data_IF_979653290414
#
_entry.id   IF_979653290414
#
_cell.length_a   1.000
_cell.length_b   1.000
_cell.length_c   1.000
_cell.angle_alpha   90.00
_cell.angle_beta   90.00
_cell.angle_gamma   90.00
#
_symmetry.space_group_name_H-M   'P 1'
#
loop_
_entity.id
_entity.type
_entity.pdbx_description
1 polymer ?
#
# COMPACT_ATOMS: atom_id res chain seq x y z
N UNK A 1 6.26 -22.83 -30.81
CA UNK A 1 7.61 -23.27 -29.83
C UNK A 1 7.27 -23.22 -28.31
N UNK A 2 7.69 -23.91 -27.41
CA UNK A 2 7.65 -23.86 -26.10
C UNK A 2 7.91 -22.90 -25.57
N UNK A 3 7.54 -21.69 -24.73
CA UNK A 3 8.94 -21.22 -23.37
C UNK A 3 9.43 -21.77 -22.25
N UNK A 4 10.60 -21.98 -22.90
CA UNK A 4 11.22 -22.69 -21.74
C UNK A 4 11.18 -22.32 -20.46
N UNK A 5 11.01 -22.63 -18.82
CA UNK A 5 10.82 -22.04 -17.52
C UNK A 5 12.55 -22.04 -17.68
N UNK A 6 13.15 -21.35 -17.44
CA UNK A 6 14.24 -20.93 -17.11
C UNK A 6 14.28 -21.56 -15.52
N UNK A 7 15.25 -22.70 -14.93
CA UNK A 7 15.02 -23.33 -13.41
C UNK A 7 16.05 -22.22 -12.66
N UNK A 8 15.92 -22.21 -11.33
CA UNK A 8 16.36 -21.01 -10.61
C UNK A 8 17.96 -21.97 -10.42
N UNK A 9 18.95 -20.84 -10.02
CA UNK A 9 20.16 -21.63 -10.28
C UNK A 9 20.28 -22.56 -8.61
N UNK A 10 20.94 -23.36 -9.24
CA UNK A 10 21.05 -24.37 -7.58
C UNK A 10 22.57 -24.08 -7.38
N UNK A 11 22.55 -23.75 -5.66
CA UNK A 11 23.48 -23.88 -5.40
C UNK A 11 24.25 -24.77 -4.46
N UNK A 12 25.16 -25.50 -4.66
CA UNK A 12 25.79 -27.08 -3.72
C UNK A 12 26.36 -26.50 -2.52
N UNK A 13 25.68 -26.93 -1.25
CA UNK A 13 26.64 -26.37 0.20
C UNK A 13 27.59 -27.47 0.05
N UNK A 14 28.65 -27.46 0.80
CA UNK A 14 29.86 -28.15 0.97
C UNK A 14 29.85 -29.80 1.60
N UNK A 15 28.61 -29.55 1.67
CA UNK A 15 28.16 -31.45 1.94
C UNK A 15 26.90 -31.81 0.80
N UNK A 16 27.27 -31.21 -0.52
CA UNK A 16 26.40 -31.71 -1.64
C UNK A 16 24.72 -32.20 -1.40
N UNK A 17 24.46 -31.47 -0.82
CA UNK A 17 22.98 -31.34 -0.25
C UNK A 17 22.57 -30.10 -1.31
N UNK A 18 21.62 -30.22 -1.95
CA UNK A 18 20.56 -29.27 -3.11
C UNK A 18 19.89 -28.83 -2.05
N UNK A 19 20.59 -27.27 -1.61
CA UNK A 19 19.32 -26.51 -0.61
C UNK A 19 18.69 -25.61 -1.50
N UNK A 20 17.47 -26.01 -1.90
CA UNK A 20 17.05 -24.99 -2.41
C UNK A 20 16.22 -23.67 -1.81
N UNK A 21 17.04 -22.70 -1.88
CA UNK A 21 16.54 -21.51 -1.65
C UNK A 21 15.27 -21.31 -1.94
N UNK A 22 13.95 -21.53 -1.20
CA UNK A 22 12.94 -20.63 -1.80
C UNK A 22 13.28 -19.32 -1.45
N UNK A 23 13.64 -18.34 -2.34
CA UNK A 23 13.20 -17.24 -1.93
C UNK A 23 11.78 -16.71 -1.86
N UNK A 24 11.33 -16.83 -0.59
CA UNK A 24 9.71 -16.91 -0.26
C UNK A 24 9.72 -14.78 -0.59
N UNK A 25 9.00 -15.05 -2.07
CA UNK A 25 8.43 -13.40 -2.09
C UNK A 25 7.82 -13.00 -0.82
N UNK A 26 8.56 -11.64 -0.36
CA UNK A 26 7.98 -11.53 0.82
C UNK A 26 6.58 -10.49 0.58
N UNK A 27 5.84 -10.99 -0.53
CA UNK A 27 4.64 -10.18 -0.82
C UNK A 27 3.68 -11.50 -1.21
N UNK A 28 4.25 -12.35 -0.47
CA UNK A 28 3.36 -14.23 -0.41
C UNK A 28 2.28 -14.03 0.88
N UNK A 29 2.55 -13.01 1.74
CA UNK A 29 2.24 -12.76 3.27
C UNK A 29 0.95 -12.57 2.68
N UNK A 30 0.32 -11.38 1.58
CA UNK A 30 -1.09 -11.05 0.83
C UNK A 30 -1.43 -11.95 -0.01
N UNK A 31 -1.15 -13.51 -0.37
CA UNK A 31 -1.78 -14.35 -1.25
C UNK A 31 -3.17 -14.68 -0.45
N UNK A 32 -3.09 -15.11 1.02
CA UNK A 32 -4.18 -15.89 1.47
C UNK A 32 -5.02 -14.64 2.31
N UNK A 33 -5.02 -13.31 2.30
CA UNK A 33 -5.60 -12.33 2.35
C UNK A 33 -6.63 -11.38 1.92
N UNK A 34 -8.25 -11.37 2.07
CA UNK A 34 -9.03 -10.24 1.17
C UNK A 34 -9.47 -9.55 1.42
N UNK A 35 -8.73 -8.78 3.00
CA UNK A 35 -8.76 -7.78 3.53
C UNK A 35 -7.58 -7.45 4.65
N UNK A 36 -7.19 -6.09 4.29
CA UNK A 36 -5.75 -5.57 4.82
C UNK A 36 -6.59 -4.70 6.04
N UNK A 37 -6.50 -4.39 7.38
CA UNK A 37 -6.34 -3.12 8.10
C UNK A 37 -5.16 -2.25 8.45
N UNK A 38 -5.50 -1.51 7.94
CA UNK A 38 -4.07 -0.52 8.34
C UNK A 38 -4.26 0.76 9.70
N UNK A 39 -3.46 0.96 11.06
CA UNK A 39 -3.89 1.72 11.61
C UNK A 39 -2.39 2.49 12.04
N UNK A 40 -2.93 3.39 11.97
CA UNK A 40 -1.69 5.09 12.42
C UNK A 40 -1.86 4.35 14.06
N UNK A 41 -0.90 4.06 14.22
CA UNK A 41 -0.35 4.09 15.30
C UNK A 41 0.93 5.27 16.34
N UNK A 42 0.36 5.57 17.43
CA UNK A 42 1.52 6.93 18.29
C UNK A 42 2.83 6.33 18.37
N UNK A 43 2.68 4.41 19.04
CA UNK A 43 3.83 4.46 19.75
C UNK A 43 3.97 3.18 19.41
N UNK A 44 5.45 3.05 19.08
CA UNK A 44 6.37 1.92 18.23
C UNK A 44 7.36 1.80 18.87
N UNK A 45 7.49 -0.40 19.17
CA UNK A 45 8.30 -1.24 19.44
C UNK A 45 9.64 -0.34 18.33
N UNK A 46 10.81 -1.70 18.67
CA UNK A 46 11.80 -1.37 18.25
C UNK A 46 11.82 -1.58 16.82
N UNK A 47 10.79 -2.19 15.88
CA UNK A 47 10.55 -2.52 14.47
C UNK A 47 10.87 -1.28 13.68
N UNK A 48 10.73 0.00 14.05
CA UNK A 48 10.35 1.03 13.27
C UNK A 48 11.63 2.26 13.84
N UNK A 49 12.16 2.15 14.86
CA UNK A 49 13.27 3.20 15.62
C UNK A 49 14.44 3.48 14.73
N UNK A 50 14.47 2.82 13.46
CA UNK A 50 15.47 3.66 12.57
C UNK A 50 14.72 4.70 11.81
N UNK A 51 13.32 4.78 11.73
CA UNK A 51 12.72 5.62 11.23
C UNK A 51 11.71 7.04 12.04
N UNK A 52 12.63 7.64 11.80
CA UNK A 52 11.93 9.53 12.20
C UNK A 52 11.02 9.76 11.58
N UNK A 53 9.72 9.41 12.01
CA UNK A 53 8.39 9.82 11.35
C UNK A 53 7.54 10.22 12.06
N UNK A 54 6.57 10.50 11.83
CA UNK A 54 4.96 11.23 12.58
C UNK A 54 4.22 9.88 12.22
N UNK A 55 3.79 9.24 11.07
CA UNK A 55 3.48 8.57 9.86
C UNK A 55 3.71 7.42 10.20
N UNK A 56 3.49 6.60 10.85
CA UNK A 56 4.03 4.73 10.97
C UNK A 56 2.59 4.21 11.34
N UNK A 57 2.43 3.33 10.59
CA UNK A 57 1.19 2.41 10.85
C UNK A 57 1.91 0.79 10.74
N UNK A 58 0.43 0.11 10.94
CA UNK A 58 0.66 -1.08 11.18
C UNK A 58 -0.03 -1.62 9.84
N UNK A 59 0.20 -3.05 9.31
CA UNK A 59 -0.97 -3.59 8.62
C UNK A 59 -0.83 -5.28 8.72
N UNK A 60 -2.48 -5.19 8.96
CA UNK A 60 -2.57 -6.67 9.76
C UNK A 60 -3.80 -7.20 9.08
N UNK A 61 -4.31 -8.65 8.73
CA UNK A 61 -4.90 -8.98 8.60
C UNK A 61 -6.66 -8.68 8.83
N UNK A 62 -7.60 -9.91 8.58
CA UNK A 62 -8.84 -9.60 8.96
C UNK A 62 -8.86 -10.54 10.48
N UNK A 63 -7.79 -11.57 10.70
CA UNK A 63 -8.15 -11.75 11.95
C UNK A 63 -7.12 -10.78 13.46
N UNK A 64 -6.53 -10.07 12.99
CA UNK A 64 -5.60 -8.80 13.32
C UNK A 64 -3.90 -9.57 13.55
N UNK A 65 -3.82 -10.46 12.91
CA UNK A 65 -1.99 -10.69 12.57
C UNK A 65 -1.63 -9.63 12.12
N UNK A 66 -0.38 -9.39 12.49
CA UNK A 66 0.61 -8.56 11.95
C UNK A 66 0.57 -8.86 10.64
N UNK A 67 1.14 -8.41 9.18
CA UNK A 67 1.71 -8.76 8.37
C UNK A 67 3.04 -8.15 8.08
N UNK A 68 2.56 -6.39 8.19
CA UNK A 68 3.82 -5.52 7.47
C UNK A 68 3.45 -4.10 8.52
N UNK A 69 4.50 -3.63 8.42
CA UNK A 69 4.86 -2.02 8.74
C UNK A 69 4.89 -1.24 8.23
N UNK A 70 4.42 0.07 8.05
CA UNK A 70 4.84 1.22 7.34
C UNK A 70 5.25 2.45 7.76
N UNK A 71 5.89 3.41 7.42
CA UNK A 71 7.03 4.16 7.54
C UNK A 71 7.30 5.15 6.47
N UNK A 72 6.35 6.81 6.69
CA UNK A 72 6.95 7.73 5.89
C UNK A 72 8.37 8.04 6.06
N UNK A 73 9.38 7.74 4.74
CA UNK A 73 10.47 8.17 5.19
C UNK A 73 10.85 9.91 4.32
N UNK A 74 11.65 9.93 4.98
CA UNK A 74 12.39 11.50 4.34
C UNK A 74 11.05 12.45 4.96
N UNK A 75 11.30 13.83 3.95
CA UNK A 75 10.17 14.58 4.16
C UNK A 75 10.37 15.97 5.16
N UNK A 76 11.00 16.62 4.82
CA UNK A 76 11.43 18.44 5.55
C UNK A 76 9.65 18.81 6.47
N UNK A 77 9.93 19.35 7.38
CA UNK A 77 8.59 19.85 7.99
C UNK A 77 7.94 21.35 7.63
N UNK A 78 9.18 21.46 6.68
CA UNK A 78 8.69 22.78 5.99
C UNK A 78 8.04 22.29 4.79
N UNK A 79 8.24 21.59 3.66
CA UNK A 79 7.35 20.94 2.87
C UNK A 79 6.33 20.54 2.70
N UNK A 80 6.07 19.74 4.65
CA UNK A 80 4.65 19.40 5.05
C UNK A 80 3.74 20.90 4.82
N UNK A 81 4.37 21.90 5.75
CA UNK A 81 3.52 22.94 6.16
C UNK A 81 3.77 24.33 4.66
N UNK A 82 3.66 24.12 3.94
CA UNK A 82 3.98 24.55 2.82
C UNK A 82 3.17 24.20 1.19
N UNK A 83 3.54 23.01 1.12
CA UNK A 83 3.32 22.17 0.11
C UNK A 83 1.93 21.47 0.48
N UNK A 84 1.43 21.00 1.92
CA UNK A 84 0.35 20.13 1.99
C UNK A 84 0.30 18.51 1.54
N UNK A 85 -1.20 18.85 0.52
CA UNK A 85 -1.27 17.39 -0.46
C UNK A 85 -0.35 17.72 -1.25
N UNK A 86 0.26 18.36 -1.79
CA UNK A 86 1.00 18.55 -3.03
C UNK A 86 2.62 17.97 -2.39
N UNK A 87 2.66 17.51 -1.07
CA UNK A 87 4.25 17.64 -0.86
C UNK A 87 4.44 15.82 -1.30
N UNK A 88 6.05 15.80 -2.13
CA UNK A 88 6.34 14.58 -2.18
C UNK A 88 6.30 14.14 -1.21
N UNK A 89 6.28 12.40 -0.84
CA UNK A 89 6.73 11.74 0.17
C UNK A 89 7.38 10.25 -0.12
N UNK A 90 7.98 9.55 0.33
CA UNK A 90 8.16 8.08 0.43
C UNK A 90 7.41 7.13 1.21
N UNK A 91 6.75 6.37 1.49
CA UNK A 91 6.21 5.35 2.80
C UNK A 91 7.09 4.04 1.67
N UNK A 92 7.86 3.41 3.34
CA UNK A 92 8.59 2.27 3.06
C UNK A 92 7.27 1.14 4.28
N UNK A 93 7.42 0.28 3.04
CA UNK A 93 6.67 -0.74 3.98
C UNK A 93 7.18 -2.24 3.84
N UNK A 94 7.74 -2.79 5.11
CA UNK A 94 8.70 -3.33 6.06
C UNK A 94 7.86 -4.52 6.42
N UNK A 95 8.46 -5.80 6.55
CA UNK A 95 7.91 -6.59 7.60
C UNK A 95 9.05 -6.89 8.53
N UNK A 96 8.75 -7.82 9.65
CA UNK A 96 9.01 -7.93 10.92
C UNK A 96 10.86 -8.03 10.99
N UNK A 97 11.50 -8.40 9.87
CA UNK A 97 12.81 -8.56 10.27
C UNK A 97 13.44 -6.97 9.38
N UNK A 98 12.38 -5.76 9.49
CA UNK A 98 12.56 -4.43 8.80
C UNK A 98 12.83 -4.61 6.97
N UNK A 99 12.94 -5.79 6.34
CA UNK A 99 12.73 -6.17 5.16
C UNK A 99 11.88 -5.26 3.81
N UNK A 100 12.76 -4.19 3.01
CA UNK A 100 11.67 -3.75 2.71
C UNK A 100 10.67 -5.06 1.70
N UNK A 101 9.65 -4.65 1.99
CA UNK A 101 8.33 -5.52 0.64
C UNK A 101 7.68 -4.64 -0.60
N UNK A 102 7.52 -3.63 -0.10
CA UNK A 102 6.99 -2.46 -1.24
C UNK A 102 7.56 -0.74 -0.86
N UNK A 103 7.79 -0.18 -1.27
CA UNK A 103 8.07 1.47 -1.89
C UNK A 103 7.08 2.26 -2.46
N UNK A 104 6.46 3.05 -1.91
CA UNK A 104 5.40 4.09 -2.18
C UNK A 104 6.23 5.54 -2.24
N UNK A 105 6.15 5.49 -4.11
CA UNK A 105 6.87 7.29 -4.14
C UNK A 105 6.19 7.81 -4.66
N UNK A 106 5.67 8.97 -4.36
CA UNK A 106 5.00 9.84 -4.52
C UNK A 106 6.26 11.35 -4.73
N UNK A 107 6.34 11.86 -6.20
CA UNK A 107 7.26 12.70 -6.43
C UNK A 107 6.27 14.33 -6.71
N UNK A 108 6.97 15.29 -6.44
CA UNK A 108 6.50 16.46 -5.98
C UNK A 108 5.39 17.15 -7.43
N UNK A 109 4.69 17.29 -7.67
CA UNK A 109 3.73 17.69 -9.29
C UNK A 109 2.65 18.68 -8.99
N UNK A 110 2.41 19.71 -9.32
CA UNK A 110 1.92 20.56 -9.07
C UNK A 110 -0.04 20.50 -9.35
N UNK A 111 -0.36 19.42 -10.26
CA UNK A 111 -1.77 18.92 -11.09
C UNK A 111 -2.08 17.51 -10.75
N UNK A 112 -1.52 17.11 -10.79
CA UNK A 112 -1.98 15.39 -10.79
C UNK A 112 -1.17 14.75 -9.34
N UNK A 113 -1.79 14.17 -8.36
CA UNK A 113 -1.02 13.25 -7.46
C UNK A 113 -1.49 12.11 -7.94
N UNK A 114 0.22 11.57 -8.36
CA UNK A 114 0.24 10.30 -8.40
C UNK A 114 1.34 9.18 -7.88
N UNK A 115 1.31 8.30 -7.60
CA UNK A 115 2.28 7.72 -7.00
C UNK A 115 2.85 6.55 -7.28
N UNK A 116 4.43 5.84 -7.64
CA UNK A 116 4.65 4.45 -8.23
C UNK A 116 4.79 3.90 -7.25
N UNK A 117 4.29 2.19 -7.04
CA UNK A 117 4.32 1.47 -6.49
C UNK A 117 5.25 0.65 -6.85
N UNK A 118 6.72 0.55 -5.84
CA UNK A 118 7.84 -0.47 -6.56
C UNK A 118 7.75 -1.71 -5.73
N UNK A 119 8.53 -2.79 -5.83
CA UNK A 119 9.00 -3.70 -5.01
C UNK A 119 10.31 -3.81 -4.31
N UNK A 120 10.77 -4.68 -3.74
CA UNK A 120 11.59 -4.48 -2.91
C UNK A 120 13.24 -4.22 -3.63
N UNK A 121 12.66 -4.72 -5.02
CA UNK A 121 14.39 -4.61 -6.22
C UNK A 121 14.18 -3.00 -6.58
N UNK A 122 13.48 -2.08 -6.51
CA UNK A 122 12.61 -1.18 -6.98
C UNK A 122 12.37 -1.37 -8.44
N UNK A 123 11.72 -2.27 -9.04
CA UNK A 123 10.86 -2.02 -10.26
C UNK A 123 9.38 -2.57 -9.67
N UNK A 124 8.97 -1.26 -10.86
CA UNK A 124 7.04 -0.87 -10.96
C UNK A 124 6.83 -1.97 -11.23
N UNK A 125 5.73 -2.25 -9.59
CA UNK A 125 4.48 -2.86 -9.73
C UNK A 125 3.29 -2.13 -10.64
N UNK A 126 2.68 -0.92 -10.11
CA UNK A 126 1.96 -0.52 -10.91
C UNK A 126 2.13 0.91 -10.00
N UNK A 127 1.00 1.85 -10.76
CA UNK A 127 1.02 3.77 -10.64
C UNK A 127 -0.63 4.21 -10.25
N UNK A 128 -0.40 5.21 -9.63
CA UNK A 128 -1.83 5.52 -9.38
C UNK A 128 -2.00 6.97 -9.46
N UNK A 129 -2.76 7.22 -10.19
CA UNK A 129 -2.75 8.61 -10.35
C UNK A 129 -4.32 9.39 -10.27
N UNK A 130 -4.21 10.54 -9.69
CA UNK A 130 -5.78 11.26 -10.41
C UNK A 130 -6.17 11.75 -11.08
N UNK A 131 -7.06 11.39 -11.85
CA UNK A 131 -8.11 11.66 -12.80
C UNK A 131 -8.46 13.66 -12.10
N UNK A 132 -8.19 14.34 -13.20
CA UNK A 132 -9.34 15.58 -13.44
C UNK A 132 -10.81 15.20 -13.40
N UNK A 133 -11.05 15.76 -12.43
CA UNK A 133 -12.71 15.49 -12.32
C UNK A 133 -13.04 17.15 -11.27
N UNK A 134 -14.44 17.47 -12.25
CA UNK A 134 -14.92 18.63 -11.57
C UNK A 134 -15.56 17.98 -10.12
N UNK A 135 -16.27 17.26 -9.75
CA UNK A 135 -16.92 16.71 -8.62
C UNK A 135 -16.54 15.12 -7.51
N UNK A 136 -15.96 14.25 -8.69
CA UNK A 136 -15.65 13.02 -8.51
C UNK A 136 -14.50 12.36 -7.64
N UNK A 137 -13.90 11.84 -7.00
CA UNK A 137 -12.48 11.77 -6.51
C UNK A 137 -12.25 10.29 -7.70
N UNK A 138 -11.84 10.51 -8.85
CA UNK A 138 -11.13 9.30 -9.37
C UNK A 138 -9.56 8.83 -9.30
N UNK A 139 -9.43 7.82 -9.30
CA UNK A 139 -7.84 7.41 -9.60
C UNK A 139 -8.04 6.48 -10.48
N UNK A 140 -6.97 6.46 -11.83
CA UNK A 140 -6.15 5.62 -12.85
C UNK A 140 -5.76 4.45 -11.50
N UNK A 141 -5.64 3.43 -11.58
CA UNK A 141 -4.43 2.25 -11.76
C UNK A 141 -4.34 1.29 -12.63
N UNK A 142 -3.23 1.69 -12.68
CA UNK A 142 -2.12 0.99 -13.52
C UNK A 142 -1.08 0.24 -13.90
N UNK A 143 -0.90 -1.42 -14.34
CA UNK A 143 0.13 -1.71 -14.11
C UNK A 143 1.80 -1.63 -14.57
N UNK A 144 2.64 -2.57 -14.19
CA UNK A 144 4.03 -2.15 -14.59
C UNK A 144 4.06 -1.95 -16.45
N UNK A 145 3.08 -2.68 -16.75
CA UNK A 145 3.52 -2.14 -18.59
C UNK A 145 2.67 -0.96 -18.81
N UNK A 146 2.00 0.29 -18.23
CA UNK A 146 1.30 1.43 -18.01
C UNK A 146 -0.34 1.01 -18.74
N UNK A 147 -1.06 -0.45 -18.74
CA UNK A 147 -2.32 -0.43 -18.64
C UNK A 147 -3.13 -0.08 -17.84
N UNK A 148 -4.21 0.78 -17.92
CA UNK A 148 -5.33 0.89 -16.63
C UNK A 148 -5.92 -0.81 -16.75
N UNK A 149 -5.92 -1.16 -15.21
CA UNK A 149 -6.36 -2.22 -14.92
C UNK A 149 -7.32 -2.40 -13.62
N UNK A 150 -7.92 -0.93 -13.44
CA UNK A 150 -8.36 -0.72 -11.91
C UNK A 150 -8.87 0.95 -11.90
N UNK A 151 -10.25 1.50 -11.68
CA UNK A 151 -10.29 2.60 -11.06
C UNK A 151 -10.55 3.16 -9.91
N UNK A 152 -9.69 3.78 -8.91
CA UNK A 152 -10.70 3.86 -7.85
C UNK A 152 -11.77 4.99 -7.57
N UNK A 153 -13.21 4.98 -7.50
CA UNK A 153 -14.11 5.54 -7.35
C UNK A 153 -14.61 6.17 -6.11
N UNK A 154 -14.12 7.06 -5.71
CA UNK A 154 -14.38 7.67 -4.66
C UNK A 154 -16.03 8.70 -4.64
N UNK A 155 -17.22 8.00 -4.11
CA UNK A 155 -18.63 8.44 -3.97
C UNK A 155 -18.69 9.71 -3.18
N UNK A 156 -19.84 10.86 -3.87
CA UNK A 156 -19.69 12.41 -3.17
C UNK A 156 -20.47 12.17 -2.36
N UNK A 157 -21.66 11.26 -1.89
CA UNK A 157 -22.29 11.34 -0.29
C UNK A 157 -21.31 10.32 0.45
N UNK A 158 -20.21 9.05 0.42
CA UNK A 158 -19.52 8.44 0.74
C UNK A 158 -18.02 9.05 1.15
N UNK A 159 -17.97 10.16 1.96
CA UNK A 159 -16.47 10.86 1.66
C UNK A 159 -15.18 9.80 2.09
N UNK A 160 -15.47 8.89 2.96
CA UNK A 160 -14.35 7.73 3.42
C UNK A 160 -14.38 6.76 2.67
N UNK A 161 -14.71 6.48 1.52
CA UNK A 161 -15.04 5.20 0.74
C UNK A 161 -14.64 5.54 -0.72
N UNK A 162 -13.77 4.68 -0.94
CA UNK A 162 -13.57 4.45 -2.63
C UNK A 162 -13.56 3.05 -3.15
N UNK A 163 -14.36 3.00 -3.85
CA UNK A 163 -14.93 1.40 -4.56
C UNK A 163 -13.53 1.48 -6.03
N UNK A 164 -13.34 0.22 -5.72
CA UNK A 164 -12.10 -0.59 -6.66
C UNK A 164 -12.95 -1.19 -7.42
N UNK A 165 -12.76 -0.40 -8.91
CA UNK A 165 -13.79 -0.63 -10.29
C UNK A 165 -12.67 -1.37 -11.33
N UNK A 166 -13.44 -2.25 -12.00
CA UNK A 166 -13.05 -3.25 -13.15
C UNK A 166 -14.13 -3.55 -13.78
N UNK A 167 -13.96 -3.31 -15.05
CA UNK A 167 -14.86 -3.31 -16.15
C UNK A 167 -16.68 -3.04 -15.55
N UNK A 168 -16.39 -1.48 -14.95
CA UNK A 168 -17.73 -0.99 -14.32
C UNK A 168 -18.69 -1.65 -12.96
N UNK A 169 -17.80 -3.11 -13.07
CA UNK A 169 -17.91 -3.98 -11.31
C UNK A 169 -17.10 -3.08 -10.03
N UNK A 170 -18.02 -3.61 -9.29
CA UNK A 170 -16.86 -3.21 -7.90
C UNK A 170 -16.54 -4.60 -7.50
N UNK A 171 -15.07 -4.49 -7.22
CA UNK A 171 -14.30 -5.80 -7.08
C UNK A 171 -13.78 -5.64 -5.69
N UNK A 172 -13.98 -4.44 -5.01
CA UNK A 172 -13.59 -4.12 -3.57
C UNK A 172 -13.58 -2.51 -3.21
N UNK A 173 -12.99 -2.31 -1.97
CA UNK A 173 -13.00 -0.81 -2.12
C UNK A 173 -11.77 -0.35 -0.45
N UNK A 174 -11.54 0.73 -0.42
CA UNK A 174 -10.63 1.50 0.64
C UNK A 174 -12.02 2.28 1.41
N UNK A 175 -11.73 2.05 2.61
CA UNK A 175 -12.83 2.85 3.55
C UNK A 175 -12.09 3.08 4.86
N UNK A 176 -12.08 4.51 5.35
CA UNK A 176 -11.41 5.29 6.28
C UNK A 176 -12.37 4.89 7.45
N UNK A 177 -11.84 4.91 8.57
CA UNK A 177 -13.12 4.37 9.76
C UNK A 177 -13.20 3.00 9.69
N UNK A 178 -12.68 1.88 9.48
CA UNK A 178 -12.90 0.67 9.52
C UNK A 178 -12.94 0.58 11.02
N UNK A 179 -14.70 0.19 11.72
CA UNK A 179 -14.58 -0.20 12.64
C UNK A 179 -14.90 -1.87 12.22
N UNK A 180 -13.85 -2.59 12.42
CA UNK A 180 -13.69 -4.18 12.38
C UNK A 180 -14.49 -4.46 13.64
N UNK A 181 -14.53 -5.93 13.46
CA UNK A 181 -14.80 -6.88 14.47
C UNK A 181 -15.06 -6.47 15.71
N UNK A 182 -14.30 -5.35 16.44
CA UNK A 182 -14.21 -5.32 17.87
C UNK A 182 -15.44 -3.54 17.63
N UNK A 183 -16.58 -3.78 17.88
CA UNK A 183 -17.44 -2.43 18.25
C UNK A 183 -16.78 -1.92 19.77
N UNK A 184 -15.53 -2.40 20.00
CA UNK A 184 -15.38 -1.61 21.63
C UNK A 184 -14.30 -0.35 21.69
N UNK A 185 -13.69 -0.32 20.24
CA UNK A 185 -12.20 0.23 20.35
C UNK A 185 -12.47 1.51 19.24
N UNK A 186 -13.54 2.09 20.05
CA UNK A 186 -13.11 3.60 19.42
C UNK A 186 -12.20 4.48 19.90
N UNK A 187 -11.10 4.37 19.12
CA UNK A 187 -9.63 4.75 18.98
C UNK A 187 -9.28 6.30 18.05
N UNK A 188 -9.55 7.18 18.60
CA UNK A 188 -9.20 8.46 17.71
C UNK A 188 -8.46 8.04 16.40
N UNK A 189 -7.75 6.33 16.12
CA UNK A 189 -6.55 6.29 15.37
C UNK A 189 -7.35 6.33 14.02
N UNK A 190 -6.31 6.92 13.17
CA UNK A 190 -7.03 7.17 11.73
C UNK A 190 -6.90 5.27 11.15
N UNK A 191 -8.01 4.84 10.86
CA UNK A 191 -7.43 3.13 10.61
C UNK A 191 -8.65 2.92 9.20
N UNK A 192 -8.03 2.51 8.36
CA UNK A 192 -8.40 2.36 7.09
C UNK A 192 -8.56 0.67 7.11
N UNK A 193 -9.44 0.15 5.95
CA UNK A 193 -9.77 -0.87 5.23
C UNK A 193 -9.70 -0.93 4.07
N UNK A 194 -8.70 -2.43 3.30
CA UNK A 194 -8.89 -2.42 1.96
C UNK A 194 -9.85 -4.08 2.10
N UNK A 195 -10.70 -3.74 0.94
CA UNK A 195 -11.43 -5.82 0.89
C UNK A 195 -11.24 -5.30 -1.07
N UNK A 196 -10.62 -6.65 -1.00
CA UNK A 196 -10.74 -7.39 -2.35
C UNK A 196 -10.58 -9.01 -2.32
N UNK A 197 -10.61 -9.19 -4.08
CA UNK A 197 -10.89 -10.67 -4.25
C UNK A 197 -9.97 -11.70 -3.08
N UNK A 198 -10.20 -12.50 -2.92
CA UNK A 198 -9.21 -13.33 -2.60
C UNK A 198 -7.46 -13.95 -3.80
N UNK A 199 -8.15 -14.22 -4.34
CA UNK A 199 -7.67 -14.65 -5.74
C UNK A 199 -6.46 -13.86 -6.26
N UNK A 200 -6.96 -12.71 -6.02
CA UNK A 200 -5.95 -11.47 -6.80
C UNK A 200 -4.34 -11.96 -6.00
N UNK A 201 -3.32 -11.41 -7.68
CA UNK A 201 -2.00 -12.09 -7.06
C UNK A 201 -1.92 -11.06 -5.97
N UNK A 202 -0.79 -11.24 -5.37
CA UNK A 202 -0.07 -10.34 -4.19
C UNK A 202 0.65 -9.45 -4.67
N UNK A 203 1.46 -8.87 -5.79
CA UNK A 203 1.53 -7.57 -6.20
C UNK A 203 0.29 -6.66 -6.58
N UNK A 204 -0.94 -7.48 -7.02
CA UNK A 204 -2.09 -6.80 -7.12
C UNK A 204 -2.37 -5.58 -5.44
N UNK A 205 -3.00 -6.66 -4.73
CA UNK A 205 -2.40 -6.32 -3.35
C UNK A 205 -1.88 -5.32 -2.75
N UNK A 206 -0.66 -5.26 -3.23
CA UNK A 206 0.20 -5.08 -3.02
C UNK A 206 0.35 -2.80 -3.67
N UNK A 207 -0.59 -3.03 -4.84
CA UNK A 207 -0.86 -1.25 -5.52
C UNK A 207 -1.91 -1.06 -4.17
N UNK A 208 -3.15 -1.76 -4.15
CA UNK A 208 -4.13 -1.50 -3.75
C UNK A 208 -3.45 -1.06 -2.31
N UNK A 209 -2.54 -1.82 -1.12
CA UNK A 209 -1.99 -1.04 -0.09
C UNK A 209 -1.71 0.26 -0.09
N UNK A 210 -0.76 0.22 -1.28
CA UNK A 210 0.22 1.41 -1.47
C UNK A 210 -0.93 2.83 -2.03
N UNK A 211 -2.12 2.38 -2.26
CA UNK A 211 -3.53 3.44 -3.00
C UNK A 211 -4.01 4.04 -1.54
N UNK A 212 -4.21 3.12 -0.11
CA UNK A 212 -4.31 3.65 0.91
C UNK A 212 -3.36 4.71 1.47
N UNK A 213 -2.42 4.85 1.27
CA UNK A 213 -1.32 5.49 1.52
C UNK A 213 -1.34 7.38 0.75
N UNK A 214 -1.63 7.15 -0.61
CA UNK A 214 -1.94 8.36 -1.33
C UNK A 214 -3.22 8.71 -0.75
N UNK A 215 -4.56 7.79 -0.78
CA UNK A 215 -5.74 8.40 -0.26
C UNK A 215 -5.43 9.30 1.00
N UNK A 216 -4.76 8.37 1.67
CA UNK A 216 -4.49 9.04 3.26
C UNK A 216 -3.59 10.38 3.11
N UNK A 217 -2.91 10.71 2.93
CA UNK A 217 -1.94 12.09 2.28
C UNK A 217 -2.55 12.94 1.59
N UNK A 218 -3.21 12.79 0.60
CA UNK A 218 -4.50 14.01 -0.32
C UNK A 218 -5.70 14.27 0.45
N UNK A 219 -6.00 13.27 0.98
CA UNK A 219 -7.46 13.30 1.32
C UNK A 219 -7.84 13.87 3.42
N UNK A 220 -6.78 13.21 3.64
CA UNK A 220 -6.97 13.00 5.31
C UNK A 220 -6.24 13.78 5.95
N UNK A 221 -5.20 13.78 5.70
CA UNK A 221 -3.92 14.26 6.50
C UNK A 221 -3.78 15.86 6.93
N UNK A 222 -4.55 16.74 6.58
CA UNK A 222 -4.57 17.72 6.28
C UNK A 222 -5.76 18.40 6.93
N UNK A 223 -6.79 17.61 7.69
CA UNK A 223 -7.51 17.73 8.09
C UNK A 223 -7.97 17.38 9.91
N UNK A 224 -6.88 16.84 10.13
CA UNK A 224 -6.54 16.83 11.82
C UNK A 224 -5.75 17.78 12.32
N UNK A 225 -6.07 18.85 11.87
CA UNK A 225 -5.16 20.08 12.27
C UNK A 225 -6.60 21.18 13.26
#
# INVERSE_FOLDING_TARGET
VPFGHASPPTFLNSRGHKTYHFERNMMDRLAPVDRLVIEQRKEWGEILTGFETKNKYEVSDQEGNSLYYAAEVGGSLLLRLFLKALRPFTVMVVDSDSQTIIEIRRRFRFYFHEADILDADGQLLGKITKRFTLVRRVYSITDSSGEEIFQLFGPLLKPWTFQIMQDEMEQGRITKKWSGLAKEAFSDADNFGVTFPLDWEPSTKAIFLGAVFLIDFVHFENKGG
#
